data_IF_999659396182
#
_entry.id   IF_999659396182
#
_cell.length_a   1.000
_cell.length_b   1.000
_cell.length_c   1.000
_cell.angle_alpha   90.00
_cell.angle_beta   90.00
_cell.angle_gamma   90.00
#
_symmetry.space_group_name_H-M   'P 1'
#
loop_
_entity.id
_entity.type
_entity.pdbx_description
1 polymer ?
#
# COMPACT_ATOMS: atom_id res chain seq x y z
N UNK A 1 38.37 28.57 13.93
CA UNK A 1 39.22 30.35 13.88
C UNK A 1 39.21 30.68 12.66
N UNK A 2 39.26 32.50 12.85
CA UNK A 2 39.65 32.97 12.16
C UNK A 2 40.62 33.02 10.59
N UNK A 3 40.01 33.62 9.60
CA UNK A 3 40.64 33.96 8.69
C UNK A 3 39.46 33.96 7.31
N UNK A 4 38.60 35.48 7.38
CA UNK A 4 37.71 35.93 6.53
C UNK A 4 39.38 36.21 5.25
N UNK A 5 39.47 36.07 4.38
CA UNK A 5 39.79 37.50 3.30
C UNK A 5 39.91 36.66 2.45
N UNK A 6 40.23 37.26 0.85
CA UNK A 6 40.50 37.55 -0.59
C UNK A 6 39.61 36.18 -1.54
N UNK A 7 38.69 36.87 -1.70
CA UNK A 7 38.87 36.36 -3.35
C UNK A 7 38.18 37.31 -3.82
N UNK A 8 38.40 39.05 -4.32
CA UNK A 8 37.70 39.42 -5.13
C UNK A 8 38.04 39.61 -6.55
N UNK A 9 37.60 39.75 -7.92
CA UNK A 9 38.19 39.66 -9.14
C UNK A 9 39.41 38.83 -9.49
N UNK A 10 38.64 38.29 -10.68
CA UNK A 10 39.67 38.06 -11.81
C UNK A 10 39.32 38.30 -13.15
N UNK A 11 38.62 39.30 -13.41
CA UNK A 11 37.88 39.66 -14.80
C UNK A 11 39.49 40.17 -15.41
N UNK A 12 39.94 39.49 -16.34
CA UNK A 12 40.90 40.73 -17.30
C UNK A 12 41.42 39.27 -18.27
N UNK A 13 40.68 39.37 -19.89
CA UNK A 13 42.18 39.33 -21.06
C UNK A 13 42.34 37.76 -21.35
N UNK A 14 41.40 37.43 -22.42
CA UNK A 14 42.11 36.61 -23.37
C UNK A 14 41.21 36.54 -25.07
N UNK A 15 40.99 38.30 -25.55
CA UNK A 15 40.54 38.54 -26.21
C UNK A 15 42.22 38.34 -27.10
N UNK A 16 42.26 36.67 -28.08
CA UNK A 16 42.78 36.93 -28.78
C UNK A 16 42.22 36.41 -30.61
N UNK A 17 42.34 37.61 -31.10
CA UNK A 17 41.88 37.59 -32.34
C UNK A 17 42.53 36.41 -33.22
N UNK A 18 41.98 35.78 -33.66
CA UNK A 18 42.23 34.98 -35.05
C UNK A 18 42.31 35.49 -36.73
N UNK A 19 43.28 36.45 -36.79
CA UNK A 19 43.04 37.34 -38.47
C UNK A 19 42.54 36.15 -39.41
N UNK A 20 41.75 36.72 -40.38
CA UNK A 20 41.57 36.06 -41.61
C UNK A 20 42.27 35.09 -42.44
N UNK A 21 42.05 33.81 -42.31
CA UNK A 21 42.80 33.17 -43.95
C UNK A 21 41.69 33.06 -45.11
N UNK A 22 42.20 33.32 -46.21
CA UNK A 22 40.70 32.94 -47.04
C UNK A 22 41.25 31.21 -47.58
N UNK A 23 39.85 30.87 -48.21
CA UNK A 23 39.80 29.84 -49.34
C UNK A 23 40.50 28.61 -48.74
N UNK A 24 39.76 27.70 -48.37
CA UNK A 24 38.86 26.08 -48.89
C UNK A 24 38.02 26.44 -48.57
N UNK A 25 36.63 26.15 -49.90
CA UNK A 25 35.34 25.59 -49.98
C UNK A 25 35.59 24.15 -49.77
N UNK A 26 35.28 23.86 -48.50
CA UNK A 26 35.16 22.06 -47.81
C UNK A 26 33.45 22.27 -47.40
N UNK A 27 32.89 21.92 -48.83
CA UNK A 27 31.05 21.35 -48.38
C UNK A 27 30.99 20.53 -48.04
N UNK A 28 31.01 20.88 -46.70
CA UNK A 28 30.43 19.87 -45.04
C UNK A 28 29.12 19.68 -45.93
N UNK A 29 28.57 18.47 -45.99
CA UNK A 29 27.16 18.42 -46.10
C UNK A 29 26.40 18.98 -44.90
N UNK A 30 25.94 19.57 -45.55
CA UNK A 30 24.90 19.91 -43.86
C UNK A 30 24.06 18.75 -43.30
N UNK A 31 24.67 18.03 -42.35
CA UNK A 31 23.59 17.15 -41.69
C UNK A 31 23.20 18.20 -41.11
N UNK A 32 21.43 18.05 -41.46
CA UNK A 32 20.58 17.93 -40.32
C UNK A 32 20.72 17.65 -39.22
N UNK A 33 20.80 19.30 -38.29
CA UNK A 33 21.02 17.98 -36.80
C UNK A 33 19.43 17.40 -36.69
N UNK A 34 20.05 15.78 -36.57
CA UNK A 34 18.92 15.03 -36.01
C UNK A 34 18.28 14.95 -34.92
N UNK A 35 17.47 15.92 -34.69
CA UNK A 35 16.47 16.17 -34.09
C UNK A 35 16.50 14.47 -33.25
N UNK A 36 17.16 14.56 -32.17
CA UNK A 36 16.84 13.34 -31.61
C UNK A 36 15.80 13.43 -30.26
N UNK A 37 14.65 13.01 -30.80
CA UNK A 37 13.75 12.62 -30.28
C UNK A 37 14.43 11.86 -28.97
N UNK A 38 14.51 12.43 -27.89
CA UNK A 38 14.60 11.36 -27.03
C UNK A 38 13.21 10.92 -26.55
N UNK A 39 12.72 9.64 -26.97
CA UNK A 39 11.75 9.17 -27.06
C UNK A 39 11.41 9.09 -25.30
N UNK A 40 10.84 9.43 -24.79
CA UNK A 40 10.74 9.85 -23.18
C UNK A 40 9.84 8.26 -23.30
N UNK A 41 10.50 7.07 -22.49
CA UNK A 41 10.25 5.68 -22.42
C UNK A 41 8.60 6.02 -21.49
N UNK A 42 7.19 5.67 -22.45
CA UNK A 42 6.19 5.99 -21.76
C UNK A 42 5.87 4.62 -20.68
N UNK A 43 6.27 5.54 -19.28
CA UNK A 43 5.95 4.56 -18.47
C UNK A 43 4.48 3.86 -18.43
N UNK A 44 4.26 2.55 -18.64
CA UNK A 44 3.29 1.64 -19.30
C UNK A 44 2.46 1.93 -17.15
N UNK A 45 1.16 2.29 -17.62
CA UNK A 45 0.13 1.82 -16.38
C UNK A 45 0.53 0.33 -16.27
N UNK A 46 0.51 0.42 -14.57
CA UNK A 46 0.71 -0.82 -13.80
C UNK A 46 -0.25 -1.08 -12.80
N UNK A 47 -1.05 -2.48 -12.64
CA UNK A 47 -1.56 -2.52 -11.25
C UNK A 47 -1.18 -2.42 -9.86
N UNK A 48 -1.62 -2.31 -9.22
CA UNK A 48 -1.30 -2.18 -7.47
C UNK A 48 -2.16 -2.29 -6.34
N UNK A 49 -1.50 -3.57 -5.41
CA UNK A 49 -2.91 -3.17 -4.75
C UNK A 49 -2.19 -3.02 -3.32
N UNK A 50 -2.97 -1.94 -2.65
CA UNK A 50 -2.83 -1.82 -1.21
C UNK A 50 -3.74 -1.06 -0.47
N UNK A 51 -3.05 -0.25 0.47
CA UNK A 51 -4.49 0.64 1.29
C UNK A 51 -3.81 2.31 1.08
N UNK A 52 -5.29 3.40 1.23
CA UNK A 52 -5.41 4.23 1.47
C UNK A 52 -4.98 5.49 2.19
N UNK A 53 -4.38 5.89 2.52
CA UNK A 53 -4.77 7.00 4.02
C UNK A 53 -5.17 8.41 3.38
N UNK A 54 -6.34 8.36 3.73
CA UNK A 54 -6.57 9.96 3.38
C UNK A 54 -6.34 10.92 3.86
N UNK A 55 -5.92 11.07 5.44
CA UNK A 55 -5.60 12.28 6.00
C UNK A 55 -4.33 12.84 5.50
N UNK A 56 -3.15 11.80 4.91
CA UNK A 56 -1.90 12.12 4.53
C UNK A 56 -1.92 12.17 3.28
N UNK A 57 -3.06 11.91 2.31
CA UNK A 57 -3.20 11.85 0.68
C UNK A 57 -1.95 10.66 0.32
N UNK A 58 -1.77 9.60 1.11
CA UNK A 58 -0.76 8.26 0.93
C UNK A 58 -1.48 7.26 0.11
N UNK A 59 -1.04 6.72 -0.62
CA UNK A 59 -0.95 5.13 -0.94
C UNK A 59 0.14 4.09 -0.44
N UNK A 60 -0.11 3.14 0.17
CA UNK A 60 1.13 2.65 0.81
C UNK A 60 1.02 0.99 0.12
N UNK A 61 1.47 0.46 -0.63
CA UNK A 61 1.55 -1.14 -0.72
C UNK A 61 2.67 -1.87 -0.41
N UNK A 62 2.93 -3.20 -0.43
CA UNK A 62 3.92 -4.02 -0.17
C UNK A 62 4.39 -4.70 -1.85
N UNK A 63 5.70 -4.00 -1.91
CA UNK A 63 6.64 -4.49 -3.34
C UNK A 63 7.15 -5.73 -2.66
N UNK A 64 7.06 -6.79 -3.39
CA UNK A 64 7.83 -8.07 -3.87
C UNK A 64 8.90 -7.61 -5.11
N UNK A 65 10.22 -7.67 -4.16
CA UNK A 65 11.71 -7.79 -4.68
C UNK A 65 12.27 -9.59 -4.70
N UNK A 66 12.94 -9.79 -5.67
CA UNK A 66 13.35 -11.20 -5.35
C UNK A 66 14.75 -11.09 -3.90
N UNK A 67 15.31 -9.39 -4.10
CA UNK A 67 16.42 -9.08 -3.48
C UNK A 67 16.10 -8.52 -1.73
N UNK A 68 14.69 -8.50 -1.77
CA UNK A 68 13.80 -7.69 -0.77
C UNK A 68 12.34 -7.95 -0.43
N UNK A 69 11.99 -8.77 -0.38
CA UNK A 69 10.76 -9.48 -0.39
C UNK A 69 9.91 -9.03 0.76
N UNK A 70 8.57 -8.44 -0.08
CA UNK A 70 7.63 -7.67 1.17
C UNK A 70 7.98 -6.26 1.74
N UNK A 71 8.92 -5.59 0.84
CA UNK A 71 8.96 -3.95 0.96
C UNK A 71 7.71 -3.60 1.03
N UNK A 72 7.31 -2.94 1.81
CA UNK A 72 6.65 -1.71 2.13
C UNK A 72 6.98 -0.51 1.69
N UNK A 73 6.07 0.29 0.84
CA UNK A 73 6.65 1.57 0.18
C UNK A 73 5.18 2.63 -0.09
N UNK A 74 5.30 4.06 0.29
CA UNK A 74 4.25 4.64 0.23
C UNK A 74 4.58 5.94 -0.51
N UNK A 75 3.57 6.46 -1.12
CA UNK A 75 3.62 7.55 -1.90
C UNK A 75 2.64 8.31 -1.88
N UNK A 76 2.68 9.56 -2.34
CA UNK A 76 1.55 10.32 -2.36
C UNK A 76 0.74 10.35 -3.17
N UNK A 77 -0.75 10.25 -3.58
CA UNK A 77 -1.48 10.19 -4.57
C UNK A 77 -2.10 10.96 -5.32
N UNK A 78 -1.83 11.18 -6.59
CA UNK A 78 -2.69 12.44 -7.59
C UNK A 78 -3.51 11.02 -8.24
N UNK A 79 -4.67 11.67 -8.21
CA UNK A 79 -6.03 10.41 -8.79
C UNK A 79 -6.47 11.16 -9.97
N UNK A 80 -6.27 10.89 -10.87
CA UNK A 80 -7.18 11.04 -12.46
C UNK A 80 -8.15 10.36 -12.73
N UNK A 81 -8.61 9.22 -11.71
CA UNK A 81 -9.74 8.26 -11.72
C UNK A 81 -10.86 9.21 -11.16
N UNK A 82 -11.54 10.05 -10.63
CA UNK A 82 -12.17 10.70 -9.99
C UNK A 82 -13.10 10.00 -8.94
N UNK A 83 -12.31 8.78 -8.83
CA UNK A 83 -13.45 7.89 -8.26
C UNK A 83 -13.13 7.65 -6.68
N UNK A 84 -11.65 8.76 -6.61
CA UNK A 84 -11.37 8.06 -4.82
C UNK A 84 -11.72 8.91 -4.29
N UNK A 85 -12.81 10.22 -4.23
CA UNK A 85 -13.65 10.92 -3.11
C UNK A 85 -14.98 10.29 -3.16
N UNK A 86 -15.26 9.64 -4.20
CA UNK A 86 -16.67 8.81 -3.86
C UNK A 86 -16.71 7.50 -3.15
N UNK A 87 -15.39 7.09 -3.15
CA UNK A 87 -15.66 5.64 -2.37
C UNK A 87 -15.56 6.28 -1.01
N UNK A 88 -14.66 7.36 -0.51
CA UNK A 88 -14.23 7.48 0.65
C UNK A 88 -16.11 7.91 1.32
N UNK A 89 -16.73 8.93 0.31
CA UNK A 89 -17.90 9.33 1.02
C UNK A 89 -18.75 8.39 1.09
N UNK A 90 -18.92 7.63 0.27
CA UNK A 90 -19.59 6.23 0.37
C UNK A 90 -19.43 5.34 1.74
N UNK A 91 -17.99 5.48 1.81
CA UNK A 91 -17.32 4.32 3.03
C UNK A 91 -17.49 4.97 4.42
N UNK A 92 -17.72 6.60 4.34
CA UNK A 92 -18.14 7.23 5.31
C UNK A 92 -19.24 7.42 6.00
N UNK A 93 -20.36 7.38 4.53
CA UNK A 93 -21.39 7.40 5.19
C UNK A 93 -22.41 6.33 5.61
N UNK A 94 -21.60 4.97 4.90
CA UNK A 94 -21.89 3.66 5.31
C UNK A 94 -21.93 3.15 6.27
N UNK A 95 -20.17 2.75 6.54
CA UNK A 95 -19.58 2.49 7.31
C UNK A 95 -18.67 3.27 8.37
N UNK A 96 -19.00 4.65 8.80
CA UNK A 96 -18.52 5.30 9.37
C UNK A 96 -16.85 5.34 9.05
N UNK A 97 -16.77 5.08 8.34
CA UNK A 97 -14.98 5.50 7.57
C UNK A 97 -14.59 6.89 7.98
N UNK A 98 -13.44 7.21 8.28
CA UNK A 98 -12.81 8.19 8.88
C UNK A 98 -11.68 8.62 7.92
N UNK A 99 -11.14 10.06 7.60
CA UNK A 99 -10.30 10.03 7.12
C UNK A 99 -8.94 9.30 7.70
N UNK A 100 -9.06 8.86 9.43
CA UNK A 100 -7.80 8.19 9.96
C UNK A 100 -7.86 6.65 9.44
N UNK A 101 -8.92 6.22 8.48
CA UNK A 101 -9.04 4.37 8.22
C UNK A 101 -8.45 4.84 6.92
N UNK A 102 -7.61 3.22 6.94
CA UNK A 102 -7.17 2.64 5.94
C UNK A 102 -8.39 1.95 4.57
N UNK A 103 -8.04 2.82 3.78
CA UNK A 103 -9.25 1.64 2.35
C UNK A 103 -8.58 0.90 1.97
N UNK A 104 -8.18 -0.40 1.56
CA UNK A 104 -8.02 -1.25 0.54
C UNK A 104 -8.13 -1.11 -0.94
N UNK A 105 -6.93 -0.50 -1.74
CA UNK A 105 -7.23 0.02 -2.86
C UNK A 105 -6.23 -1.22 -3.91
N UNK A 106 -7.31 -1.60 -5.23
CA UNK A 106 -6.64 -1.93 -6.10
C UNK A 106 -7.07 -1.20 -7.47
N UNK A 107 -5.86 -0.45 -7.89
CA UNK A 107 -5.56 0.78 -8.79
C UNK A 107 -4.41 0.51 -10.28
N UNK A 108 -4.65 0.91 -10.88
CA UNK A 108 -4.14 1.00 -11.81
C UNK A 108 -3.46 2.12 -12.37
N UNK A 109 -2.09 2.15 -12.88
CA UNK A 109 -1.38 3.90 -12.76
C UNK A 109 0.08 3.77 -12.78
N UNK A 110 0.81 4.92 -12.77
CA UNK A 110 1.92 5.24 -12.68
C UNK A 110 2.82 5.75 -11.47
N UNK A 111 3.97 5.23 -11.45
CA UNK A 111 4.96 5.60 -9.80
C UNK A 111 5.79 6.59 -10.52
N UNK A 112 5.84 7.89 -10.09
CA UNK A 112 7.31 8.46 -10.43
C UNK A 112 8.49 7.96 -8.91
N UNK A 113 9.51 7.49 -9.01
CA UNK A 113 9.57 6.68 -7.80
C UNK A 113 10.73 7.99 -7.02
N UNK A 114 11.18 9.06 -8.32
CA UNK A 114 11.83 10.15 -7.94
C UNK A 114 11.19 11.42 -6.95
N UNK A 115 9.67 11.21 -7.15
CA UNK A 115 8.93 12.13 -6.80
C UNK A 115 8.00 11.89 -5.61
N UNK A 116 8.20 10.58 -5.75
CA UNK A 116 7.15 9.52 -4.48
C UNK A 116 5.31 9.53 -4.95
N UNK A 117 5.48 9.99 -6.08
CA UNK A 117 4.09 9.99 -6.06
C UNK A 117 3.45 8.63 -7.10
N UNK A 118 2.04 8.62 -6.63
CA UNK A 118 1.56 8.02 -7.53
C UNK A 118 0.38 8.39 -7.80
N UNK A 119 0.38 8.18 -9.86
CA UNK A 119 -0.76 8.84 -10.76
C UNK A 119 -1.65 7.39 -10.68
N UNK A 120 -2.77 7.75 -10.09
CA UNK A 120 -3.93 6.63 -10.42
C UNK A 120 -5.05 6.92 -11.21
N UNK A 121 -4.81 6.14 -12.61
CA UNK A 121 -6.03 5.95 -13.53
C UNK A 121 -7.32 5.48 -13.61
N UNK A 122 -7.02 4.52 -12.82
CA UNK A 122 -8.54 3.30 -12.36
C UNK A 122 -8.38 3.19 -11.32
N UNK A 123 -9.35 3.03 -10.40
CA UNK A 123 -9.80 2.18 -9.39
C UNK A 123 -10.65 1.33 -9.99
N UNK A 124 -9.97 0.18 -9.35
CA UNK A 124 -10.99 -1.75 -10.43
C UNK A 124 -11.43 -2.22 -8.79
N UNK A 125 -11.19 -1.76 -7.53
CA UNK A 125 -11.96 -2.27 -6.53
C UNK A 125 -11.52 -1.59 -5.09
N UNK A 126 -12.67 -1.97 -4.49
CA UNK A 126 -11.99 -1.23 -2.89
C UNK A 126 -12.40 -1.97 -2.02
N UNK A 127 -11.66 -1.93 -0.63
CA UNK A 127 -12.40 -2.62 0.46
C UNK A 127 -12.25 -2.22 1.76
N UNK A 128 -13.45 -1.81 2.61
CA UNK A 128 -13.77 -1.32 3.42
C UNK A 128 -12.95 -1.60 4.65
N UNK A 129 -12.45 -1.11 5.91
CA UNK A 129 -11.28 -1.44 6.91
C UNK A 129 -12.63 -2.69 7.76
N UNK A 130 -12.15 -3.92 8.15
CA UNK A 130 -12.59 -4.61 9.13
C UNK A 130 -13.23 -4.26 10.08
N UNK A 131 -12.55 -3.25 10.66
CA UNK A 131 -13.26 -2.93 11.97
C UNK A 131 -14.29 -1.92 11.93
N UNK A 132 -14.81 -1.90 10.45
CA UNK A 132 -15.78 -0.56 10.12
C UNK A 132 -17.03 -1.48 10.19
N UNK A 133 -16.92 -2.84 9.31
CA UNK A 133 -17.94 -3.64 9.24
C UNK A 133 -18.35 -4.73 10.36
N UNK A 134 -17.73 -5.00 11.16
CA UNK A 134 -17.28 -6.15 12.21
C UNK A 134 -17.73 -5.31 13.74
N UNK A 135 -18.20 -3.79 14.05
CA UNK A 135 -18.29 -3.48 14.96
C UNK A 135 -16.58 -3.94 15.53
N UNK A 136 -16.28 -2.83 16.75
CA UNK A 136 -15.36 -3.51 17.76
C UNK A 136 -16.01 -5.16 18.47
N UNK A 137 -15.86 -6.34 17.75
CA UNK A 137 -15.87 -7.57 18.43
C UNK A 137 -14.68 -7.64 19.40
N UNK A 138 -15.75 -6.90 21.00
CA UNK A 138 -14.74 -8.01 22.11
C UNK A 138 -14.72 -9.39 22.23
N UNK A 139 -13.92 -9.48 21.84
CA UNK A 139 -13.26 -11.11 22.19
C UNK A 139 -12.92 -11.13 23.65
N UNK A 140 -14.06 -11.58 24.05
CA UNK A 140 -14.01 -11.76 25.66
C UNK A 140 -13.31 -13.46 25.22
N UNK A 141 -12.01 -13.02 25.86
CA UNK A 141 -11.04 -14.10 26.16
C UNK A 141 -11.41 -14.57 27.27
N UNK A 142 -12.68 -15.82 26.95
CA UNK A 142 -12.36 -16.62 28.53
C UNK A 142 -11.36 -17.15 28.64
N UNK A 143 -10.51 -16.78 30.28
CA UNK A 143 -9.36 -17.21 30.72
C UNK A 143 -9.74 -18.21 31.68
N UNK A 144 -10.26 -19.46 31.10
CA UNK A 144 -10.11 -20.31 31.79
C UNK A 144 -9.26 -21.20 31.76
N UNK A 145 -8.26 -20.81 33.24
CA UNK A 145 -7.18 -20.78 33.52
C UNK A 145 -7.62 -22.38 34.26
N UNK A 146 -6.66 -23.19 33.18
CA UNK A 146 -6.27 -24.44 33.33
C UNK A 146 -5.51 -25.03 35.09
N UNK A 147 -6.96 -25.41 35.59
CA UNK A 147 -6.34 -25.86 37.08
C UNK A 147 -6.09 -27.11 37.15
N UNK A 148 -4.84 -27.52 37.05
CA UNK A 148 -3.87 -28.76 37.05
C UNK A 148 -4.48 -28.76 38.85
N UNK A 149 -4.92 -30.29 38.75
CA UNK A 149 -5.12 -30.68 39.97
C UNK A 149 -4.72 -32.48 39.71
N UNK A 150 -3.34 -32.54 40.32
CA UNK A 150 -2.54 -33.81 39.91
C UNK A 150 -3.20 -34.94 41.48
N UNK A 151 -3.21 -36.39 41.28
CA UNK A 151 -2.73 -37.31 41.60
C UNK A 151 -4.32 -37.89 41.88
N UNK A 152 -4.67 -39.16 42.46
CA UNK A 152 -3.91 -40.47 42.57
C UNK A 152 -5.23 -41.32 41.99
N UNK A 153 -4.42 -43.14 41.28
CA UNK A 153 -4.80 -44.18 40.91
C UNK A 153 -5.59 -44.97 42.14
N UNK A 154 -6.33 -45.65 42.07
CA UNK A 154 -6.92 -46.95 42.54
C UNK A 154 -8.38 -47.43 42.18
N UNK A 155 -8.68 -48.93 41.92
CA UNK A 155 -9.85 -49.59 41.54
C UNK A 155 -10.49 -50.09 43.26
N UNK A 156 -11.99 -50.13 43.17
CA UNK A 156 -12.40 -51.43 43.43
C UNK A 156 -13.99 -51.19 43.83
N UNK A 157 -14.86 -52.00 42.87
CA UNK A 157 -16.23 -52.73 43.19
C UNK A 157 -17.47 -52.40 44.05
N UNK A 158 -18.71 -52.43 43.41
CA UNK A 158 -19.75 -52.96 43.48
C UNK A 158 -20.55 -52.75 45.00
N UNK A 159 -22.07 -52.26 45.47
CA UNK A 159 -22.81 -53.01 45.65
C UNK A 159 -24.28 -51.91 45.37
N UNK A 160 -25.34 -52.86 45.13
CA UNK A 160 -26.19 -52.90 44.33
C UNK A 160 -27.52 -52.12 45.45
N UNK A 161 -28.59 -51.61 44.62
CA UNK A 161 -30.04 -51.95 45.40
C UNK A 161 -31.46 -50.58 45.05
N UNK A 162 -31.50 -50.50 44.23
CA UNK A 162 -33.27 -50.90 44.13
C UNK A 162 -33.85 -49.71 43.90
N UNK A 163 -34.64 -49.80 43.06
CA UNK A 163 -36.44 -49.09 42.67
C UNK A 163 -36.73 -47.71 41.89
N UNK A 164 -36.82 -48.06 40.78
CA UNK A 164 -38.30 -47.91 39.96
C UNK A 164 -38.62 -46.46 39.92
N UNK A 165 -39.17 -46.21 38.32
CA UNK A 165 -40.10 -46.16 37.82
C UNK A 165 -39.49 -46.23 36.10
N UNK A 166 -39.67 -46.64 35.04
CA UNK A 166 -39.29 -45.85 33.84
C UNK A 166 -40.74 -45.34 32.92
N UNK A 167 -40.02 -44.96 32.05
CA UNK A 167 -40.83 -44.87 30.98
C UNK A 167 -39.98 -43.99 29.54
N UNK A 168 -39.79 -45.20 28.80
CA UNK A 168 -39.44 -45.10 27.61
C UNK A 168 -39.63 -43.80 26.96
N UNK A 169 -38.72 -43.81 25.35
CA UNK A 169 -39.09 -43.71 23.81
C UNK A 169 -39.76 -42.40 23.65
N UNK A 170 -38.74 -41.52 23.01
CA UNK A 170 -38.55 -42.23 21.25
C UNK A 170 -39.70 -41.34 20.10
N UNK A 171 -38.70 -40.08 19.47
CA UNK A 171 -38.36 -39.96 18.26
C UNK A 171 -39.84 -39.71 17.66
N UNK A 172 -39.44 -38.62 16.25
CA UNK A 172 -40.32 -38.16 15.40
C UNK A 172 -41.96 -38.07 14.96
N UNK A 173 -42.51 -36.76 15.36
CA UNK A 173 -42.51 -36.86 13.63
C UNK A 173 -43.95 -35.29 13.99
N UNK A 174 -43.80 -34.56 13.09
CA UNK A 174 -44.33 -33.74 12.26
C UNK A 174 -45.96 -32.57 12.48
N UNK A 175 -45.08 -31.16 12.14
CA UNK A 175 -46.66 -30.41 11.67
C UNK A 175 -47.63 -29.90 12.12
N UNK A 176 -47.85 -28.69 12.23
CA UNK A 176 -48.51 -28.56 11.66
C UNK A 176 -48.33 -26.92 11.31
#
# INVERSE_FOLDING_TARGET
MKKIFIIVMLFAICVIGISATKDKKLKIPKAKAAKTKTQKLKTADKNYEGEYFRATNTFIYTKDNLIFPNKVTSYTVKDESGLLDGIYNFAAEKYGVTDSDLIGLKVSGTISKKDKVITIKKITNYQIPRSRILGEETVETDSDAETVNTNDNATDTDTNSNETEGTNSSIFQANQ
#
